data_IF_386868506285
#
_entry.id   IF_386868506285
#
_cell.length_a   1.000
_cell.length_b   1.000
_cell.length_c   1.000
_cell.angle_alpha   90.00
_cell.angle_beta   90.00
_cell.angle_gamma   90.00
#
_symmetry.space_group_name_H-M   'P 1'
#
loop_
_entity.id
_entity.type
_entity.pdbx_description
1 polymer ?
#
# COMPACT_ATOMS: atom_id res chain seq x y z
N UNK A 1 24.46 -15.79 -5.87
CA UNK A 1 25.48 -15.50 -4.86
C UNK A 1 24.40 -14.35 -4.18
N UNK A 2 25.20 -14.35 -2.58
CA UNK A 2 24.58 -13.10 -2.19
C UNK A 2 24.38 -11.96 -2.66
N UNK A 3 26.04 -11.77 -3.42
CA UNK A 3 26.64 -10.42 -3.98
C UNK A 3 25.86 -10.55 -5.48
N UNK A 4 25.25 -11.46 -5.93
CA UNK A 4 24.42 -10.92 -7.46
C UNK A 4 23.03 -10.73 -6.82
N UNK A 5 21.70 -11.34 -5.81
CA UNK A 5 21.21 -10.66 -5.51
C UNK A 5 21.32 -8.84 -5.10
N UNK A 6 22.32 -8.71 -3.71
CA UNK A 6 22.32 -7.22 -4.13
C UNK A 6 22.55 -6.49 -5.23
N UNK A 7 23.50 -6.74 -5.82
CA UNK A 7 23.35 -6.50 -7.68
C UNK A 7 22.21 -5.93 -8.11
N UNK A 8 21.46 -6.82 -8.09
CA UNK A 8 20.10 -7.02 -8.67
C UNK A 8 19.19 -5.78 -7.86
N UNK A 9 19.39 -5.74 -6.62
CA UNK A 9 18.30 -5.05 -5.87
C UNK A 9 18.79 -3.49 -6.15
N UNK A 10 19.63 -3.32 -5.97
CA UNK A 10 20.46 -1.86 -6.42
C UNK A 10 20.07 -1.66 -7.82
N UNK A 11 19.96 -2.36 -8.93
CA UNK A 11 19.57 -2.28 -9.82
C UNK A 11 17.95 -1.62 -10.03
N UNK A 12 17.59 -2.17 -9.37
CA UNK A 12 15.71 -2.13 -9.13
C UNK A 12 15.47 -0.84 -8.84
N UNK A 13 16.41 -0.40 -7.65
CA UNK A 13 16.21 0.73 -6.64
C UNK A 13 16.42 1.85 -7.44
N UNK A 14 17.54 1.73 -8.55
CA UNK A 14 18.43 2.85 -9.76
C UNK A 14 17.32 3.21 -10.54
N UNK A 15 16.99 1.78 -10.92
CA UNK A 15 15.52 1.77 -11.66
C UNK A 15 14.36 2.67 -11.58
N UNK A 16 14.20 2.00 -10.35
CA UNK A 16 12.97 3.88 -9.50
C UNK A 16 13.14 4.81 -9.71
N UNK A 17 14.69 5.02 -9.30
CA UNK A 17 14.80 6.30 -9.02
C UNK A 17 14.95 6.99 -10.64
N UNK A 18 15.45 6.67 -11.41
CA UNK A 18 15.07 6.89 -12.91
C UNK A 18 14.26 7.16 -13.25
N UNK A 19 13.19 6.29 -12.75
CA UNK A 19 11.61 6.76 -13.37
C UNK A 19 11.23 7.79 -12.96
N UNK A 20 11.34 8.37 -11.52
CA UNK A 20 10.49 9.46 -10.60
C UNK A 20 11.94 10.61 -11.37
N UNK A 21 12.84 10.91 -11.93
CA UNK A 21 13.12 11.56 -12.52
C UNK A 21 12.68 11.96 -13.84
N UNK A 22 11.96 10.93 -14.08
CA UNK A 22 11.47 11.34 -15.67
C UNK A 22 10.02 11.78 -15.71
N UNK A 23 9.49 11.86 -14.67
CA UNK A 23 7.99 12.14 -14.39
C UNK A 23 7.53 13.30 -15.12
N UNK A 24 8.48 14.52 -14.91
CA UNK A 24 8.34 15.86 -15.85
C UNK A 24 8.48 15.79 -17.05
N UNK A 25 9.86 15.05 -17.48
CA UNK A 25 10.46 15.38 -18.76
C UNK A 25 10.44 14.50 -19.87
N UNK A 26 9.88 12.99 -19.62
CA UNK A 26 9.81 12.01 -20.57
C UNK A 26 8.71 10.80 -19.84
N UNK A 27 7.48 11.41 -19.42
CA UNK A 27 6.62 11.13 -18.80
C UNK A 27 6.14 9.31 -19.16
N UNK A 28 6.34 8.96 -20.86
CA UNK A 28 6.03 7.71 -21.50
C UNK A 28 6.52 6.50 -20.69
N UNK A 29 8.40 6.85 -20.84
CA UNK A 29 9.24 6.13 -20.28
C UNK A 29 9.13 6.10 -19.42
N UNK A 30 9.04 6.77 -18.43
CA UNK A 30 8.56 6.77 -16.79
C UNK A 30 7.33 5.52 -16.86
N UNK A 31 6.11 5.73 -17.42
CA UNK A 31 5.28 4.37 -17.39
C UNK A 31 5.75 3.10 -17.73
N UNK A 32 6.34 3.32 -18.95
CA UNK A 32 6.99 1.89 -18.99
C UNK A 32 7.70 1.34 -18.20
N UNK A 33 8.70 2.09 -17.04
CA UNK A 33 10.22 1.85 -16.66
C UNK A 33 8.79 1.29 -14.74
N UNK A 34 7.76 2.10 -14.87
CA UNK A 34 7.13 1.69 -13.59
C UNK A 34 6.08 0.24 -14.07
N UNK A 35 5.67 0.21 -15.00
CA UNK A 35 4.83 -1.22 -15.36
C UNK A 35 6.29 -2.37 -15.60
N UNK A 36 7.09 -2.19 -16.30
CA UNK A 36 7.88 -3.35 -15.99
C UNK A 36 8.46 -3.56 -14.56
N UNK A 37 8.77 -2.58 -13.72
CA UNK A 37 8.72 -2.85 -12.12
C UNK A 37 8.06 -3.92 -11.59
N UNK A 38 6.68 -3.42 -11.88
CA UNK A 38 5.26 -4.08 -11.46
C UNK A 38 5.35 -5.11 -11.86
N UNK A 39 5.85 -5.63 -13.44
CA UNK A 39 5.99 -7.06 -13.56
C UNK A 39 7.30 -7.92 -12.66
N UNK A 40 8.32 -7.51 -12.50
CA UNK A 40 9.24 -8.26 -11.52
C UNK A 40 8.11 -8.75 -10.56
N UNK A 41 8.73 -10.20 -10.23
CA UNK A 41 8.13 -11.04 -9.23
C UNK A 41 8.92 -10.97 -7.53
N UNK A 42 9.77 -10.25 -7.69
CA UNK A 42 10.68 -9.89 -6.57
C UNK A 42 10.90 -8.60 -6.47
N UNK A 43 9.70 -7.52 -7.24
CA UNK A 43 10.04 -6.20 -6.71
C UNK A 43 10.25 -5.62 -5.45
N UNK A 44 9.08 -6.17 -4.60
CA UNK A 44 9.00 -6.10 -2.98
C UNK A 44 10.77 -6.35 -2.48
N UNK A 45 11.40 -7.03 -2.86
CA UNK A 45 12.86 -7.12 -1.94
C UNK A 45 13.96 -5.84 -2.29
N UNK A 46 13.43 -4.63 -3.47
CA UNK A 46 14.28 -3.88 -3.57
C UNK A 46 13.00 -2.58 -3.03
N UNK A 47 12.30 -2.41 -3.62
CA UNK A 47 11.32 -1.33 -4.12
C UNK A 47 10.08 -2.19 -3.40
N UNK A 48 9.40 -0.93 -2.71
CA UNK A 48 7.56 -1.10 -2.18
C UNK A 48 7.00 -1.65 -3.27
N UNK A 49 5.81 -2.07 -4.12
CA UNK A 49 4.85 -2.05 -5.10
C UNK A 49 4.16 -0.52 -4.57
N UNK A 50 3.76 -0.45 -3.90
CA UNK A 50 2.76 0.67 -3.12
C UNK A 50 3.69 1.91 -3.19
N UNK A 51 4.69 1.92 -3.80
CA UNK A 51 5.66 3.35 -4.49
C UNK A 51 5.61 3.17 -5.80
N UNK A 52 5.53 2.08 -6.29
CA UNK A 52 5.74 2.49 -7.64
C UNK A 52 4.48 2.45 -8.21
N UNK A 53 2.97 2.45 -7.64
CA UNK A 53 1.39 2.97 -7.93
C UNK A 53 1.41 4.49 -7.51
N UNK A 54 1.99 4.79 -6.50
CA UNK A 54 1.74 6.14 -5.99
C UNK A 54 2.28 7.32 -6.81
N UNK A 55 3.79 6.64 -7.12
CA UNK A 55 4.45 6.94 -8.90
C UNK A 55 3.33 7.87 -10.04
N UNK A 56 2.80 6.53 -10.03
CA UNK A 56 1.97 6.43 -11.29
C UNK A 56 0.46 7.64 -11.10
N UNK A 57 0.10 7.23 -9.84
CA UNK A 57 -0.97 7.63 -9.51
C UNK A 57 -0.88 9.60 -8.97
N UNK A 58 0.76 10.11 -8.54
CA UNK A 58 0.94 11.20 -8.60
C UNK A 58 0.46 11.62 -9.82
N UNK A 59 1.54 11.08 -10.73
CA UNK A 59 1.77 11.39 -12.32
C UNK A 59 0.05 11.88 -12.99
N UNK A 60 -0.65 10.93 -12.67
CA UNK A 60 -2.02 10.80 -13.15
C UNK A 60 -3.12 12.03 -12.52
N UNK A 61 -2.64 12.25 -11.41
CA UNK A 61 -3.40 13.28 -10.86
C UNK A 61 -2.59 14.66 -11.22
N UNK A 62 -1.84 15.15 -10.95
CA UNK A 62 -0.78 16.10 -12.25
C UNK A 62 -1.17 16.33 -13.54
N UNK A 63 -1.91 15.37 -14.06
CA UNK A 63 -2.40 15.11 -15.47
C UNK A 63 -4.09 15.51 -15.84
N UNK A 64 -4.39 16.05 -14.57
CA UNK A 64 -6.13 15.87 -14.28
C UNK A 64 -6.89 14.83 -14.67
N UNK A 65 -6.09 13.54 -14.80
CA UNK A 65 -6.58 12.36 -15.42
C UNK A 65 -6.99 11.55 -14.19
N UNK A 66 -8.05 11.99 -13.32
CA UNK A 66 -8.96 11.56 -12.02
C UNK A 66 -8.64 10.15 -12.02
N UNK A 67 -9.71 9.99 -13.22
CA UNK A 67 -10.06 7.95 -13.75
C UNK A 67 -8.83 7.18 -13.61
N UNK A 68 -7.83 7.43 -14.18
CA UNK A 68 -6.44 7.05 -14.26
C UNK A 68 -5.93 6.83 -13.01
N UNK A 69 -5.69 8.35 -12.30
CA UNK A 69 -5.46 7.84 -10.91
C UNK A 69 -6.42 7.08 -9.96
N UNK A 70 -6.98 6.98 -9.93
CA UNK A 70 -8.35 6.41 -9.26
C UNK A 70 -8.35 4.38 -10.28
N UNK A 71 -7.98 4.50 -11.32
CA UNK A 71 -7.73 3.21 -11.51
C UNK A 71 -6.12 2.47 -11.19
N UNK A 72 -5.18 3.53 -10.44
CA UNK A 72 -3.76 3.00 -9.93
C UNK A 72 -4.42 2.41 -8.27
N UNK A 73 -4.86 3.41 -7.37
CA UNK A 73 -5.78 3.46 -6.31
C UNK A 73 -6.26 1.99 -6.19
N UNK A 74 -7.25 1.80 -7.08
CA UNK A 74 -8.36 0.50 -7.49
C UNK A 74 -7.02 -0.85 -7.45
N UNK A 75 -6.02 -0.07 -8.30
CA UNK A 75 -5.34 -1.60 -8.52
C UNK A 75 -4.00 -1.88 -7.49
N UNK A 76 -3.75 -0.56 -6.47
CA UNK A 76 -3.35 -0.75 -4.93
C UNK A 76 -4.14 -2.32 -4.19
N UNK A 77 -5.28 -1.65 -4.11
CA UNK A 77 -6.34 -2.93 -3.39
C UNK A 77 -6.45 -3.96 -3.82
N UNK A 78 -6.88 -3.88 -4.80
CA UNK A 78 -6.76 -5.60 -5.30
C UNK A 78 -5.21 -6.50 -5.15
N UNK A 79 -4.50 -5.52 -5.29
CA UNK A 79 -3.51 -6.20 -4.85
C UNK A 79 -3.51 -6.14 -3.18
N UNK A 80 -4.26 -5.86 -2.15
CA UNK A 80 -3.94 -5.85 -0.76
C UNK A 80 -3.35 -4.80 -0.28
N UNK A 81 -2.85 -3.75 -0.62
CA UNK A 81 -1.62 -2.94 -0.92
C UNK A 81 -2.61 -1.20 -0.03
N UNK A 82 -2.55 -1.47 1.57
CA UNK A 82 -2.48 -0.49 2.25
C UNK A 82 -2.61 0.96 1.96
N UNK A 83 -3.75 2.21 1.33
CA UNK A 83 -3.20 3.07 0.44
C UNK A 83 -2.15 3.95 1.27
N UNK A 84 -2.90 4.38 2.39
CA UNK A 84 -2.61 5.60 3.33
C UNK A 84 -1.01 5.50 3.80
N UNK A 85 0.02 4.68 3.70
CA UNK A 85 1.30 5.01 3.91
C UNK A 85 2.08 5.40 2.73
N UNK A 86 1.39 5.19 1.56
CA UNK A 86 1.80 6.11 0.14
C UNK A 86 1.43 6.78 -0.48
N UNK A 87 0.30 7.43 -0.30
CA UNK A 87 -0.90 8.40 -0.90
C UNK A 87 -1.04 9.54 -0.09
N UNK A 88 -0.98 11.10 -0.14
CA UNK A 88 -1.66 12.17 0.41
C UNK A 88 -2.95 11.90 0.54
N UNK A 89 -3.88 12.22 1.46
CA UNK A 89 -5.08 11.84 1.78
C UNK A 89 -5.97 12.68 1.11
N UNK A 90 -5.73 13.90 0.81
CA UNK A 90 -6.16 14.83 -0.08
C UNK A 90 -5.99 14.82 -0.73
N UNK A 91 -5.31 14.76 -1.64
CA UNK A 91 -4.49 13.79 -3.24
C UNK A 91 -6.23 12.57 -3.65
N UNK A 92 -5.93 11.70 -2.53
CA UNK A 92 -6.98 10.71 -2.60
C UNK A 92 -8.53 10.91 -2.09
N UNK A 93 -8.64 11.84 -1.28
CA UNK A 93 -10.34 12.39 -1.28
C UNK A 93 -10.76 13.12 -2.73
N UNK A 94 -9.71 14.00 -3.80
CA UNK A 94 -10.01 14.42 -4.58
C UNK A 94 -10.01 13.98 -6.01
N UNK A 95 -9.45 12.84 -5.86
CA UNK A 95 -9.62 11.93 -6.86
C UNK A 95 -10.86 10.98 -6.47
N UNK A 96 -11.35 10.89 -5.47
CA UNK A 96 -12.61 10.19 -5.06
C UNK A 96 -13.60 10.68 -5.60
N UNK A 97 -13.43 12.11 -5.35
CA UNK A 97 -14.69 13.09 -5.66
C UNK A 97 -15.07 13.29 -6.80
N UNK A 98 -13.76 13.32 -8.07
CA UNK A 98 -13.63 13.45 -8.86
C UNK A 98 -14.48 12.55 -9.84
N UNK A 99 -14.18 11.50 -9.64
CA UNK A 99 -14.76 10.31 -10.14
C UNK A 99 -16.36 9.34 -9.45
N UNK A 100 -16.71 10.19 -8.72
CA UNK A 100 -18.38 9.88 -7.35
C UNK A 100 -17.92 9.17 -6.83
N UNK A 101 -16.93 8.81 -6.15
CA UNK A 101 -16.81 7.78 -5.39
C UNK A 101 -16.70 8.40 -3.81
N UNK A 102 -17.06 7.49 -3.04
CA UNK A 102 -16.99 7.70 -1.26
C UNK A 102 -15.41 7.22 -1.21
N UNK A 103 -14.77 8.37 -0.59
CA UNK A 103 -13.00 8.13 0.01
C UNK A 103 -12.62 7.32 1.20
N UNK A 104 -14.18 7.33 1.60
CA UNK A 104 -14.56 6.42 3.27
C UNK A 104 -14.05 4.87 3.09
N UNK A 105 -14.45 4.78 1.89
CA UNK A 105 -14.52 3.35 1.30
C UNK A 105 -12.71 2.51 1.22
N UNK A 106 -11.60 3.66 0.85
CA UNK A 106 -10.67 3.20 0.93
C UNK A 106 -9.96 3.43 1.55
N UNK A 107 -10.44 3.53 3.23
CA UNK A 107 -9.80 3.49 4.42
C UNK A 107 -9.84 1.72 4.82
N UNK A 108 -9.12 0.98 4.52
CA UNK A 108 -8.68 -0.47 5.04
C UNK A 108 -8.92 -0.35 6.11
N UNK A 109 -10.09 -0.43 7.32
CA UNK A 109 -10.23 -0.30 8.61
C UNK A 109 -8.58 -1.20 9.19
N UNK A 110 -8.08 -0.78 9.77
CA UNK A 110 -7.03 -1.16 10.23
C UNK A 110 -7.40 -1.77 11.82
N UNK A 111 -8.20 -1.92 12.41
CA UNK A 111 -8.51 -1.89 13.57
C UNK A 111 -10.10 -2.43 13.93
N UNK A 112 -10.68 -3.77 13.74
CA UNK A 112 -11.50 -4.16 14.24
C UNK A 112 -10.95 -5.88 14.50
N UNK A 113 -10.00 -5.42 15.95
CA UNK A 113 -9.57 -6.46 16.45
C UNK A 113 -10.36 -7.20 16.67
N UNK A 114 -10.48 -8.41 16.97
CA UNK A 114 -11.09 -9.68 17.95
C UNK A 114 -11.88 -9.40 19.30
N UNK A 115 -13.32 -9.68 18.54
CA UNK A 115 -14.23 -9.24 20.18
C UNK A 115 -13.70 -9.89 21.00
N UNK A 116 -13.15 -9.17 22.09
CA UNK A 116 -12.79 -10.29 23.26
C UNK A 116 -14.37 -10.23 24.32
N UNK A 117 -14.62 -11.40 23.69
CA UNK A 117 -15.43 -12.23 24.96
C UNK A 117 -14.60 -13.01 25.51
N UNK A 118 -14.26 -11.94 27.08
CA UNK A 118 -13.46 -13.15 28.27
C UNK A 118 -13.81 -12.74 29.65
N UNK A 119 -14.81 -13.35 29.92
CA UNK A 119 -14.89 -14.01 31.65
C UNK A 119 -15.74 -13.09 32.53
N UNK A 120 -16.89 -14.25 32.40
CA UNK A 120 -17.28 -14.19 33.50
C UNK A 120 -16.79 -14.79 34.87
N UNK A 121 -16.56 -13.70 36.12
CA UNK A 121 -15.89 -14.61 37.46
C UNK A 121 -16.51 -15.20 37.25
N UNK A 122 -16.40 -16.82 38.00
CA UNK A 122 -17.01 -17.60 38.42
C UNK A 122 -15.49 -19.04 39.49
N UNK A 123 -15.32 -18.21 40.39
CA UNK A 123 -14.56 -19.67 40.99
C UNK A 123 -14.01 -18.79 42.32
N UNK A 124 -14.72 -19.28 43.44
CA UNK A 124 -14.67 -18.49 44.78
C UNK A 124 -14.29 -19.86 45.40
N UNK A 125 -13.35 -20.51 45.65
CA UNK A 125 -13.01 -21.46 46.18
C UNK A 125 -13.12 -21.72 47.72
N UNK A 126 -14.35 -21.98 48.27
CA UNK A 126 -14.85 -22.28 49.54
C UNK A 126 -13.39 -23.26 50.43
N UNK A 127 -12.57 -22.81 51.20
CA UNK A 127 -11.52 -23.64 52.00
C UNK A 127 -12.21 -24.00 53.01
N UNK A 128 -12.41 -25.66 53.03
CA UNK A 128 -13.05 -26.47 54.11
C UNK A 128 -11.64 -26.41 54.59
N UNK A 129 -11.17 -25.81 55.85
CA UNK A 129 -10.21 -26.58 56.96
C UNK A 129 -11.24 -27.46 57.91
N UNK A 130 -11.27 -28.75 58.17
CA UNK A 130 -11.75 -29.66 58.77
C UNK A 130 -10.90 -30.68 58.88
N UNK A 131 -9.86 -31.52 59.54
CA UNK A 131 -9.19 -32.87 60.25
C UNK A 131 -8.68 -32.50 61.25
N UNK A 132 -9.42 -32.51 62.37
CA UNK A 132 -8.92 -32.73 63.65
C UNK A 132 -10.00 -33.63 64.59
#
# INVERSE_FOLDING_TARGET
>A
SKVSNLKQRIKLVETYVRARNLMQSNPGEMIQICESLLAQPNIENAVRTGDVYALLTEFYYEKDDMLKAMEMIDAMRAKGIIVGPYLDSKMVQTICRAVGRDPQLLETKANDGPAEDDDGIGEEIEEDLDDA
#
